data_IF_590440151960
#
_entry.id   IF_590440151960
#
_cell.length_a   1.000
_cell.length_b   1.000
_cell.length_c   1.000
_cell.angle_alpha   90.00
_cell.angle_beta   90.00
_cell.angle_gamma   90.00
#
_symmetry.space_group_name_H-M   'P 1'
#
loop_
_entity.id
_entity.type
_entity.pdbx_description
1 polymer ?
#
# COMPACT_ATOMS: atom_id res chain seq x y z
N UNK A 1 -5.16 44.85 -9.10
CA UNK A 1 -5.47 44.08 -10.33
C UNK A 1 -5.61 42.67 -10.55
N UNK A 2 -6.64 42.19 -11.56
CA UNK A 2 -6.82 40.88 -11.37
C UNK A 2 -5.79 39.61 -10.48
N UNK A 3 -4.70 40.11 -11.70
CA UNK A 3 -3.68 38.91 -11.10
C UNK A 3 -3.30 39.00 -10.11
N UNK A 4 -3.41 40.15 -9.26
CA UNK A 4 -2.97 40.07 -7.01
C UNK A 4 -4.23 38.88 -6.78
N UNK A 5 -5.32 39.27 -6.86
CA UNK A 5 -6.52 38.73 -6.64
C UNK A 5 -6.12 36.83 -7.12
N UNK A 6 -5.71 36.61 -8.10
CA UNK A 6 -5.58 35.23 -8.49
C UNK A 6 -4.39 34.44 -7.51
N UNK A 7 -3.49 35.38 -7.79
CA UNK A 7 -2.02 35.26 -6.47
C UNK A 7 -2.77 35.11 -5.39
N UNK A 8 -3.37 35.76 -4.87
CA UNK A 8 -3.82 35.48 -3.07
C UNK A 8 -4.78 34.57 -2.74
N UNK A 9 -5.74 33.95 -3.97
CA UNK A 9 -6.43 32.97 -3.76
C UNK A 9 -5.54 31.51 -4.21
N UNK A 10 -4.80 31.73 -4.90
CA UNK A 10 -3.72 30.61 -5.43
C UNK A 10 -2.89 30.20 -4.11
N UNK A 11 -2.19 31.09 -3.29
CA UNK A 11 -1.77 31.04 -1.84
C UNK A 11 -2.83 30.10 -0.58
N UNK A 12 -3.31 31.13 -0.59
CA UNK A 12 -4.93 30.41 0.05
C UNK A 12 -5.01 29.04 -0.05
N UNK A 13 -5.44 28.96 -1.37
CA UNK A 13 -6.04 27.26 -1.25
C UNK A 13 -4.81 26.46 -1.22
N UNK A 14 -3.67 26.70 -1.75
CA UNK A 14 -2.75 25.77 -1.87
C UNK A 14 -1.81 25.10 -0.41
N UNK A 15 -2.23 26.64 0.78
CA UNK A 15 -1.74 26.31 1.93
C UNK A 15 -2.60 25.54 2.72
N UNK A 16 -4.50 25.91 2.51
CA UNK A 16 -5.37 25.25 3.02
C UNK A 16 -5.21 23.30 2.66
N UNK A 17 -4.86 23.48 1.06
CA UNK A 17 -4.65 21.57 0.81
C UNK A 17 -3.45 21.04 1.18
N UNK A 18 -2.15 21.49 1.65
CA UNK A 18 -0.79 21.49 2.23
C UNK A 18 -1.45 20.86 3.75
N UNK A 19 -2.02 21.85 4.19
CA UNK A 19 -2.74 21.73 5.86
C UNK A 19 -3.66 20.25 6.01
N UNK A 20 -4.75 20.28 5.13
CA UNK A 20 -5.45 18.93 4.64
C UNK A 20 -4.64 17.92 4.90
N UNK A 21 -3.45 17.88 3.99
CA UNK A 21 -2.62 16.97 3.14
C UNK A 21 -1.54 16.65 4.45
N UNK A 22 -0.84 17.12 5.25
CA UNK A 22 -0.58 16.92 6.61
C UNK A 22 -1.20 16.21 7.60
N UNK A 23 -2.47 16.75 7.90
CA UNK A 23 -3.62 16.79 8.45
C UNK A 23 -4.01 15.19 8.49
N UNK A 24 -4.49 14.73 7.18
CA UNK A 24 -4.48 13.52 6.83
C UNK A 24 -3.29 12.26 7.23
N UNK A 25 -1.90 12.64 6.47
CA UNK A 25 -1.03 12.00 6.71
C UNK A 25 -0.83 11.86 7.86
N UNK A 26 -0.74 12.87 9.12
CA UNK A 26 -0.80 12.61 10.77
C UNK A 26 -1.62 11.10 11.01
N UNK A 27 -3.10 11.88 10.70
CA UNK A 27 -4.35 10.65 11.10
C UNK A 27 -3.58 9.20 10.37
N UNK A 28 -3.39 8.90 9.13
CA UNK A 28 -3.30 7.65 8.73
C UNK A 28 -1.82 7.17 9.20
N UNK A 29 -0.88 8.23 9.77
CA UNK A 29 0.53 7.60 11.03
C UNK A 29 0.09 6.91 12.25
N UNK A 30 -0.94 7.57 12.65
CA UNK A 30 -1.79 7.61 14.09
C UNK A 30 -2.75 6.47 13.77
N UNK A 31 -3.43 6.14 12.81
CA UNK A 31 -3.60 4.56 12.58
C UNK A 31 -2.77 3.46 12.28
N UNK A 32 -1.48 3.94 11.56
CA UNK A 32 -0.90 2.72 11.45
C UNK A 32 -0.27 2.52 13.21
N UNK A 33 -0.01 3.04 13.84
CA UNK A 33 0.41 2.91 15.26
C UNK A 33 -0.09 2.36 15.88
N UNK A 34 -1.38 2.77 15.65
CA UNK A 34 -2.27 2.08 16.57
C UNK A 34 -3.27 0.53 16.18
N UNK A 35 -3.20 0.36 15.01
CA UNK A 35 -2.97 -1.47 14.25
C UNK A 35 -1.85 -1.81 14.59
N UNK A 36 -0.63 -1.66 15.25
CA UNK A 36 0.38 -2.20 15.83
C UNK A 36 0.86 -3.06 15.26
N UNK A 37 1.50 -2.30 14.16
CA UNK A 37 3.05 -2.80 13.38
C UNK A 37 3.29 -3.70 13.42
N UNK A 38 3.03 -4.53 13.13
CA UNK A 38 3.15 -6.32 12.82
C UNK A 38 2.46 -6.46 11.90
N UNK A 39 3.32 -5.96 10.90
CA UNK A 39 3.07 -6.66 8.83
C UNK A 39 3.43 -8.41 9.38
N UNK A 40 1.96 -9.26 8.73
CA UNK A 40 2.67 -11.00 9.31
C UNK A 40 3.18 -11.06 8.70
N UNK A 41 4.54 -11.53 9.15
CA UNK A 41 5.47 -12.48 8.47
C UNK A 41 5.07 -13.89 8.01
N UNK A 42 4.84 -13.80 6.76
CA UNK A 42 4.43 -15.35 6.56
C UNK A 42 5.79 -15.92 5.53
N UNK A 43 6.07 -17.22 6.10
CA UNK A 43 7.53 -18.08 5.18
C UNK A 43 7.13 -18.37 3.98
N UNK A 44 7.57 -18.33 3.11
CA UNK A 44 7.38 -19.24 1.71
C UNK A 44 6.98 -20.68 1.73
N UNK A 45 7.20 -21.59 3.07
CA UNK A 45 6.69 -22.62 3.12
C UNK A 45 5.24 -22.61 3.75
N UNK A 46 5.08 -21.72 4.52
CA UNK A 46 3.68 -21.52 5.19
C UNK A 46 2.63 -21.03 4.02
N UNK A 47 3.34 -20.14 3.28
CA UNK A 47 2.74 -19.82 2.00
C UNK A 47 2.52 -20.81 0.76
N UNK A 48 2.93 -22.28 0.42
CA UNK A 48 3.09 -22.88 -0.05
C UNK A 48 4.36 -23.15 -1.19
N UNK A 49 4.71 -21.59 -1.22
CA UNK A 49 5.84 -21.16 -2.30
C UNK A 49 7.28 -21.87 -2.21
N UNK A 50 7.16 -22.91 -1.37
CA UNK A 50 8.80 -23.37 -1.26
C UNK A 50 8.73 -24.15 -2.70
N UNK A 51 9.73 -24.19 -3.23
CA UNK A 51 10.03 -24.55 -4.62
C UNK A 51 10.73 -26.16 -4.60
N UNK A 52 10.35 -27.04 -3.82
CA UNK A 52 10.48 -28.04 -3.61
C UNK A 52 10.78 -28.56 -4.94
N UNK A 53 11.87 -29.74 -4.87
CA UNK A 53 11.74 -30.50 -6.73
C UNK A 53 10.87 -31.50 -6.46
N UNK A 54 9.73 -31.22 -6.48
CA UNK A 54 8.79 -32.34 -6.76
C UNK A 54 7.29 -32.38 -6.17
N UNK A 55 7.26 -31.29 -5.08
CA UNK A 55 5.78 -30.93 -4.47
C UNK A 55 4.91 -29.73 -5.42
N UNK A 56 5.36 -29.61 -6.64
CA UNK A 56 4.60 -28.88 -7.58
C UNK A 56 3.89 -29.84 -8.21
N UNK A 57 2.00 -30.19 -8.17
CA UNK A 57 2.14 -30.71 -9.39
C UNK A 57 1.39 -29.94 -10.57
N UNK A 58 2.35 -29.82 -11.73
CA UNK A 58 1.77 -29.08 -12.86
C UNK A 58 0.69 -29.26 -13.09
N UNK A 59 -0.38 -28.40 -13.14
CA UNK A 59 -1.98 -28.38 -14.00
C UNK A 59 -1.72 -28.68 -15.34
N UNK A 60 -0.47 -28.93 -16.02
CA UNK A 60 -0.86 -29.32 -18.08
C UNK A 60 0.44 -30.66 -17.45
N UNK A 61 0.26 -31.52 -16.47
CA UNK A 61 1.29 -32.78 -16.53
C UNK A 61 -0.01 -33.39 -16.85
N UNK A 62 0.06 -34.12 -17.64
CA UNK A 62 -0.96 -35.20 -18.91
C UNK A 62 -1.28 -36.73 -17.12
N UNK A 63 -2.34 -36.41 -17.04
CA UNK A 63 -2.73 -38.12 -15.65
C UNK A 63 -2.03 -39.42 -16.00
N UNK A 64 -0.82 -39.63 -15.11
CA UNK A 64 -0.68 -40.59 -15.42
C UNK A 64 -1.19 -41.51 -15.34
N UNK A 65 -0.75 -42.63 -16.73
CA UNK A 65 -1.30 -43.47 -18.09
C UNK A 65 -1.39 -44.38 -16.73
N UNK A 66 -2.09 -45.09 -16.20
CA UNK A 66 -2.49 -46.27 -15.85
C UNK A 66 -2.88 -47.91 -16.97
#
# INVERSE_FOLDING_TARGET
>A
AIMDRNEAVFYEQYGAHMRAQDEQRAAASASAADAGGVSPVFTYGELGLDDSPGDFQNFMDPPASG
#
